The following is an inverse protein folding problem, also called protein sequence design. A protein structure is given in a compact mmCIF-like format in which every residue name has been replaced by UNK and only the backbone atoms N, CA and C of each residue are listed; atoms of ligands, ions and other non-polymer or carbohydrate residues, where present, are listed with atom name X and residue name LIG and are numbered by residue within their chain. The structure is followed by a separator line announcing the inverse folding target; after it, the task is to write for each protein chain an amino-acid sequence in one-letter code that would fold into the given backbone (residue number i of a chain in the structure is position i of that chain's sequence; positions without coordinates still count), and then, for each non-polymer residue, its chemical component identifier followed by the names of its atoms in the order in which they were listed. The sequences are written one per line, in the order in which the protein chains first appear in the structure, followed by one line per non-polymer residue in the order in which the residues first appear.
data_IF_552057027281
#
_entry.id   IF_552057027281
#
_cell.length_a   1.000
_cell.length_b   1.000
_cell.length_c   1.000
_cell.angle_alpha   90.00
_cell.angle_beta   90.00
_cell.angle_gamma   90.00
#
_symmetry.space_group_name_H-M   'P 1'
#
loop_
_entity.id
_entity.type
_entity.pdbx_description
1 polymer ?
#
# COMPACT_ATOMS: atom_id res chain seq x y z
N UNK A 1 -3.48 -18.49 -18.53
CA UNK A 1 -2.45 -18.21 -18.08
C UNK A 1 -2.74 -17.14 -17.51
N UNK A 2 -2.90 -17.01 -16.02
CA UNK A 2 -3.43 -15.51 -15.97
C UNK A 2 -2.40 -14.86 -15.57
N UNK A 3 -2.21 -12.93 -15.67
CA UNK A 3 -1.75 -12.01 -16.29
C UNK A 3 -0.81 -12.18 -14.80
N UNK A 4 -1.26 -12.31 -13.91
CA UNK A 4 -0.20 -12.35 -12.64
C UNK A 4 1.12 -13.67 -13.09
N UNK A 5 0.69 -14.53 -13.57
CA UNK A 5 1.89 -15.38 -13.43
C UNK A 5 3.13 -15.29 -14.46
N UNK A 6 2.17 -14.24 -15.53
CA UNK A 6 3.50 -13.80 -16.40
C UNK A 6 4.11 -13.21 -15.93
N UNK A 7 3.75 -11.74 -15.01
CA UNK A 7 4.33 -10.92 -14.39
C UNK A 7 5.44 -11.02 -13.43
N UNK A 8 4.88 -12.47 -12.57
CA UNK A 8 5.51 -13.23 -11.99
C UNK A 8 7.25 -13.97 -12.75
N UNK A 9 6.68 -14.60 -13.77
CA UNK A 9 8.07 -15.18 -14.44
C UNK A 9 8.74 -13.96 -15.31
N UNK A 10 8.07 -13.23 -15.76
CA UNK A 10 8.84 -11.87 -16.16
C UNK A 10 9.87 -11.50 -15.29
N UNK A 11 9.45 -11.07 -14.31
CA UNK A 11 10.30 -10.52 -13.02
C UNK A 11 11.46 -11.84 -12.71
N UNK A 12 10.90 -13.08 -12.58
CA UNK A 12 12.31 -13.58 -12.42
C UNK A 12 13.24 -13.78 -13.49
N UNK A 13 12.67 -13.75 -14.76
CA UNK A 13 13.80 -13.85 -16.09
C UNK A 13 14.48 -12.45 -16.00
N UNK A 14 13.97 -11.44 -15.27
CA UNK A 14 14.59 -10.00 -15.07
C UNK A 14 16.14 -10.57 -14.08
N UNK A 15 15.53 -11.11 -13.22
CA UNK A 15 16.49 -11.53 -12.05
C UNK A 15 17.42 -12.28 -12.17
N UNK A 16 17.07 -12.85 -12.97
CA UNK A 16 18.30 -13.99 -13.56
C UNK A 16 19.04 -13.44 -14.88
N UNK A 17 18.97 -12.57 -15.23
CA UNK A 17 19.71 -11.66 -16.40
C UNK A 17 19.22 -11.75 -17.89
N UNK A 18 18.36 -12.52 -17.89
CA UNK A 18 17.74 -13.05 -19.20
C UNK A 18 17.74 -11.66 -20.33
N UNK A 19 16.76 -10.82 -19.50
CA UNK A 19 16.60 -9.69 -20.22
C UNK A 19 17.48 -9.02 -20.23
N UNK A 20 17.87 -7.86 -21.27
CA UNK A 20 19.03 -6.85 -21.12
C UNK A 20 18.23 -5.58 -21.56
N UNK A 21 18.30 -4.48 -20.90
CA UNK A 21 17.75 -3.03 -21.12
C UNK A 21 16.87 -2.16 -20.48
N UNK A 22 16.65 -0.74 -20.66
CA UNK A 22 15.50 -0.21 -19.45
C UNK A 22 13.94 -0.59 -19.75
N UNK A 23 13.86 -1.74 -20.33
CA UNK A 23 12.38 -2.88 -20.30
C UNK A 23 12.40 -3.62 -19.38
N UNK A 24 13.50 -3.78 -18.75
CA UNK A 24 13.62 -4.77 -17.49
C UNK A 24 12.78 -4.48 -16.04
N UNK A 25 12.70 -3.13 -16.14
CA UNK A 25 11.79 -2.36 -14.70
C UNK A 25 10.19 -2.57 -14.92
N UNK A 26 9.78 -2.42 -16.03
CA UNK A 26 8.58 -2.51 -16.50
C UNK A 26 7.40 -3.84 -15.51
N UNK A 27 8.25 -5.01 -15.21
CA UNK A 27 7.24 -6.32 -14.36
C UNK A 27 7.44 -5.84 -12.85
N UNK A 28 8.39 -4.81 -12.73
CA UNK A 28 8.21 -4.63 -11.38
C UNK A 28 7.59 -3.41 -11.14
N UNK A 29 7.39 -2.18 -12.07
CA UNK A 29 6.49 -1.43 -11.80
C UNK A 29 5.19 -1.70 -10.71
N UNK A 30 4.42 -2.42 -11.63
CA UNK A 30 3.17 -2.92 -10.47
C UNK A 30 2.74 -3.12 -9.14
N UNK A 31 3.53 -3.89 -9.19
CA UNK A 31 4.21 -4.02 -7.62
C UNK A 31 4.26 -2.76 -6.82
N UNK A 32 5.48 -2.19 -6.99
CA UNK A 32 5.80 -0.70 -6.98
C UNK A 32 4.71 0.48 -6.71
N UNK A 33 3.91 0.65 -7.93
CA UNK A 33 2.63 1.33 -7.66
C UNK A 33 1.82 0.83 -6.74
N UNK A 34 1.57 -0.46 -6.73
CA UNK A 34 0.52 -0.59 -5.07
C UNK A 34 1.02 -0.27 -3.63
N UNK A 35 2.12 -0.13 -3.47
CA UNK A 35 3.38 0.39 -2.38
C UNK A 35 3.10 1.67 -2.32
N UNK A 36 2.74 2.30 -3.30
CA UNK A 36 3.17 3.95 -3.74
C UNK A 36 1.86 4.42 -3.48
N UNK A 37 0.76 3.75 -3.54
CA UNK A 37 -0.59 4.31 -3.21
C UNK A 37 -1.21 4.27 -2.16
N UNK A 38 -0.86 3.54 -1.03
CA UNK A 38 -0.46 3.40 0.11
C UNK A 38 0.35 4.58 0.88
N UNK A 39 1.10 5.59 0.10
CA UNK A 39 1.74 6.66 0.91
C UNK A 39 1.00 7.58 0.58
N UNK A 40 0.13 7.72 -0.16
CA UNK A 40 -0.77 8.70 -0.82
C UNK A 40 -2.62 8.45 -0.48
N UNK A 41 -2.27 8.02 0.62
CA UNK A 41 -3.66 7.68 1.61
C UNK A 41 -4.01 9.08 2.24
N UNK A 42 -5.38 9.31 2.41
CA UNK A 42 -6.16 10.37 2.93
C UNK A 42 -6.08 10.51 4.43
N UNK A 43 -5.59 9.78 5.03
CA UNK A 43 -4.29 10.19 6.54
C UNK A 43 -3.04 10.97 6.62
N UNK A 44 -2.50 10.59 5.37
CA UNK A 44 -1.20 11.00 5.12
C UNK A 44 -1.22 12.56 4.68
N UNK A 45 -2.43 12.96 3.88
CA UNK A 45 -2.93 14.26 3.44
C UNK A 45 -3.60 15.13 5.02
N UNK A 46 -4.29 14.78 5.70
CA UNK A 46 -4.67 14.87 7.09
C UNK A 46 -3.21 15.55 7.66
N UNK A 47 -2.50 15.02 8.11
CA UNK A 47 -0.86 15.38 8.42
C UNK A 47 -0.56 16.31 8.06
N UNK A 48 -0.73 16.16 6.89
CA UNK A 48 0.31 17.30 6.00
C UNK A 48 -0.40 18.75 5.56
N UNK A 49 -1.72 18.33 5.39
CA UNK A 49 -2.15 19.83 5.39
C UNK A 49 -2.15 20.57 6.39
N UNK A 50 -2.62 19.95 7.84
CA UNK A 50 -2.98 20.53 9.58
C UNK A 50 -1.59 20.73 9.79
N UNK A 51 -0.50 20.58 9.06
CA UNK A 51 1.09 20.35 9.41
C UNK A 51 1.59 21.90 8.51
N UNK A 52 1.09 22.18 7.16
CA UNK A 52 0.99 22.73 6.32
C UNK A 52 0.43 24.16 7.20
N UNK A 53 -0.70 24.03 7.16
CA UNK A 53 -1.62 25.57 7.69
C UNK A 53 -0.94 25.47 9.23
N UNK A 54 -0.56 25.00 10.41
CA UNK A 54 0.28 25.25 10.88
C UNK A 54 1.87 25.90 10.92
N UNK A 55 2.52 25.26 10.31
CA UNK A 55 3.90 25.15 10.36
C UNK A 55 4.34 26.15 9.46
N UNK A 56 3.48 26.34 7.94
CA UNK A 56 3.52 27.00 6.54
C UNK A 56 4.77 25.55 5.83
N UNK A 57 6.21 25.69 5.30
CA UNK A 57 7.08 24.99 4.50
C UNK A 57 8.06 24.60 5.65
N UNK A 58 7.80 25.08 7.19
CA UNK A 58 9.06 24.22 7.67
C UNK A 58 9.17 22.61 8.06
N UNK A 59 8.25 21.84 7.87
CA UNK A 59 7.89 20.76 7.90
C UNK A 59 7.89 19.81 6.64
N UNK A 60 8.43 20.66 5.57
CA UNK A 60 9.00 19.49 4.21
C UNK A 60 9.83 18.76 4.31
N UNK A 61 11.21 19.34 5.09
CA UNK A 61 12.61 18.41 4.86
C UNK A 61 12.25 17.32 5.53
N UNK A 62 11.25 17.60 6.38
CA UNK A 62 10.76 16.23 6.99
C UNK A 62 9.68 14.92 6.60
N UNK A 63 9.17 15.83 5.71
CA UNK A 63 8.40 14.61 4.91
C UNK A 63 9.22 14.02 4.09
N UNK A 64 10.31 14.88 3.11
CA UNK A 64 11.32 14.11 2.46
C UNK A 64 12.18 12.95 3.17
N UNK A 65 12.62 13.60 4.59
CA UNK A 65 13.17 12.86 5.38
C UNK A 65 12.74 11.25 5.80
N UNK A 66 11.31 11.44 5.68
CA UNK A 66 10.30 10.28 6.02
C UNK A 66 10.29 9.53 4.24
N UNK A 67 9.82 9.82 3.62
CA UNK A 67 9.85 9.46 2.05
C UNK A 67 11.40 8.34 2.16
N UNK A 68 12.47 8.86 2.37
CA UNK A 68 13.81 8.43 2.04
C UNK A 68 13.86 7.26 2.93
N UNK A 69 13.44 7.53 4.50
CA UNK A 69 13.31 6.28 5.24
C UNK A 69 11.82 5.22 4.94
N UNK A 70 10.52 5.43 4.39
CA UNK A 70 9.90 4.45 3.31
C UNK A 70 10.68 3.88 2.38
N UNK A 71 11.21 4.67 1.52
CA UNK A 71 12.42 3.70 0.30
C UNK A 71 12.87 2.91 0.89
N UNK A 72 13.80 2.80 1.99
CA UNK A 72 14.85 2.03 2.38
C UNK A 72 14.05 0.60 2.86
N UNK A 73 13.06 1.21 4.02
CA UNK A 73 12.07 0.33 4.73
C UNK A 73 11.68 -0.85 3.35
N UNK A 74 10.90 -0.55 2.27
CA UNK A 74 10.48 -0.86 0.95
C UNK A 74 11.05 -1.89 0.20
N UNK A 75 12.55 -1.44 0.06
CA UNK A 75 13.49 -1.78 -0.49
C UNK A 75 14.10 -2.91 0.43
N UNK A 76 14.37 -3.28 1.57
CA UNK A 76 14.45 -3.78 2.26
C UNK A 76 13.56 -5.04 2.46
N UNK A 77 12.14 -5.09 2.86
CA UNK A 77 10.96 -5.52 2.28
C UNK A 77 11.43 -6.23 0.93
N UNK A 78 11.35 -5.76 -0.20
CA UNK A 78 11.14 -6.37 -1.64
C UNK A 78 12.55 -6.97 -1.46
N UNK A 79 13.29 -6.93 -1.45
CA UNK A 79 14.50 -7.70 -1.02
C UNK A 79 15.03 -9.22 -0.33
N UNK A 80 14.02 -8.94 0.71
CA UNK A 80 13.61 -10.23 1.35
C UNK A 80 12.71 -11.22 0.89
N UNK A 81 11.51 -10.58 0.39
CA UNK A 81 10.91 -12.01 -0.67
C UNK A 81 11.96 -11.66 -1.89
N UNK A 82 12.22 -11.42 -2.69
CA UNK A 82 13.13 -11.97 -3.62
C UNK A 82 13.97 -12.86 -2.93
N UNK A 83 14.83 -12.78 -1.92
CA UNK A 83 16.12 -13.29 -1.42
C UNK A 83 15.50 -14.79 -0.70
N UNK A 84 14.42 -14.71 -0.45
CA UNK A 84 13.93 -16.01 0.03
C UNK A 84 12.71 -16.77 -0.58
N UNK A 85 11.72 -15.78 -1.20
CA UNK A 85 11.23 -16.38 -2.21
C UNK A 85 9.68 -16.34 -1.16
N UNK A 86 9.63 -15.74 0.09
CA UNK A 86 8.53 -16.16 1.05
C UNK A 86 8.37 -14.51 1.37
N UNK A 87 6.75 -14.43 2.12
CA UNK A 87 6.78 -12.74 2.58
C UNK A 87 7.12 -12.72 3.84
N UNK A 88 7.25 -11.36 4.68
CA UNK A 88 7.64 -11.27 5.37
C UNK A 88 6.53 -12.19 6.89
N UNK A 89 5.62 -11.83 6.61
CA UNK A 89 4.78 -12.51 8.21
C UNK A 89 5.47 -14.51 8.23
N UNK A 90 5.61 -15.00 6.74
CA UNK A 90 6.07 -16.51 6.84
C UNK A 90 7.39 -16.69 7.22
N UNK A 91 8.13 -15.59 6.64
CA UNK A 91 9.76 -15.22 7.39
C UNK A 91 9.78 -15.04 8.89
N UNK A 92 8.53 -14.58 9.36
CA UNK A 92 8.07 -13.93 11.01
C UNK A 92 7.89 -15.47 11.10
N UNK A 93 7.02 -16.04 10.67
CA UNK A 93 6.27 -17.05 11.39
C UNK A 93 7.20 -18.58 11.73
N UNK A 94 8.20 -18.23 10.94
CA UNK A 94 9.31 -19.37 11.11
C UNK A 94 10.49 -19.18 11.57
N UNK A 95 11.11 -17.34 12.35
CA UNK A 95 11.85 -17.12 12.64
C UNK A 95 11.45 -17.07 14.41
N UNK A 96 9.92 -17.11 14.41
CA UNK A 96 9.45 -16.76 15.45
C UNK A 96 8.78 -17.51 16.49
N UNK A 97 8.52 -17.74 17.71
CA UNK A 97 7.79 -18.69 18.45
C UNK A 97 6.29 -18.53 18.49
N UNK A 98 5.62 -19.31 18.21
CA UNK A 98 4.23 -19.48 17.78
C UNK A 98 3.50 -18.34 18.47
N UNK A 99 3.55 -17.78 19.60
CA UNK A 99 3.23 -16.74 20.63
C UNK A 99 3.26 -15.56 19.74
N UNK A 100 4.56 -15.12 19.60
CA UNK A 100 5.25 -13.82 18.54
C UNK A 100 4.97 -13.65 17.81
N UNK A 101 4.65 -14.72 16.68
CA UNK A 101 4.15 -14.90 15.68
C UNK A 101 1.94 -14.36 15.88
N UNK A 102 1.50 -14.81 16.45
CA UNK A 102 0.09 -14.39 16.67
C UNK A 102 0.06 -12.66 17.38
N UNK A 103 0.88 -12.39 18.43
CA UNK A 103 0.84 -11.30 18.58
C UNK A 103 1.07 -9.98 17.32
N UNK A 104 2.23 -10.63 16.39
CA UNK A 104 2.56 -9.63 15.17
C UNK A 104 1.45 -10.10 14.00
N UNK A 105 0.65 -10.69 14.34
CA UNK A 105 -0.79 -11.14 13.67
C UNK A 105 -1.80 -10.13 13.58
N UNK A 106 -2.27 -9.93 15.36
CA UNK A 106 -3.05 -9.34 15.57
C UNK A 106 -2.85 -7.57 15.28
N UNK A 107 -1.25 -7.82 15.50
CA UNK A 107 -0.80 -6.25 15.27
C UNK A 107 -0.76 -5.99 13.67
N UNK A 108 -0.98 -6.54 12.73
CA UNK A 108 -0.73 -6.72 11.26
C UNK A 108 -2.51 -6.40 11.31
N UNK A 109 -3.23 -6.76 11.47
CA UNK A 109 -4.53 -6.99 11.60
C UNK A 109 -5.29 -5.32 11.89
N UNK A 110 -4.69 -5.14 13.80
CA UNK A 110 -5.42 -3.92 13.63
C UNK A 110 -4.76 -2.32 13.04
N UNK A 111 -3.53 -2.73 12.40
CA UNK A 111 -2.72 -1.61 11.70
C UNK A 111 -3.96 -1.29 10.51
N UNK A 112 -3.88 -2.51 9.61
CA UNK A 112 -4.82 -2.87 8.19
C UNK A 112 -5.71 -1.87 8.75
N UNK A 113 -6.76 -2.69 9.69
CA UNK A 113 -7.98 -1.78 10.11
C UNK A 113 -8.32 -0.46 10.01
N UNK A 114 -6.96 0.28 10.71
CA UNK A 114 -7.03 1.46 11.25
C UNK A 114 -6.60 1.91 9.54
N UNK A 115 -6.17 1.63 8.94
CA UNK A 115 -5.71 2.45 7.69
C UNK A 115 -6.63 2.46 6.54
N UNK A 116 -7.71 0.81 6.68
CA UNK A 116 -8.89 0.99 6.13
C UNK A 116 -9.80 2.14 6.50
N UNK A 117 -9.98 2.42 7.87
CA UNK A 117 -10.95 3.44 8.38
C UNK A 117 -10.80 4.96 7.69
N UNK A 118 -9.31 4.99 7.97
CA UNK A 118 -8.87 6.74 7.43
C UNK A 118 -8.99 6.05 5.69
N UNK A 119 -8.86 5.74 4.87
CA UNK A 119 -8.86 6.08 3.42
C UNK A 119 -10.76 5.77 3.14
N UNK A 120 -11.74 5.11 4.11
CA UNK A 120 -13.20 5.08 4.02
C UNK A 120 -13.16 6.30 4.27
N UNK A 121 -13.20 6.85 6.08
CA UNK A 121 -13.30 8.46 6.33
C UNK A 121 -12.78 9.11 4.84
N UNK A 122 -11.72 9.26 4.39
CA UNK A 122 -11.04 10.17 3.46
C UNK A 122 -12.09 10.30 2.15
N UNK A 123 -12.36 8.72 1.57
CA UNK A 123 -13.71 9.14 0.62
C UNK A 123 -14.80 9.21 0.88
N UNK A 124 -15.15 9.16 1.87
CA UNK A 124 -16.76 9.59 2.15
C UNK A 124 -16.57 11.10 2.42
N UNK A 125 -15.60 11.78 2.95
CA UNK A 125 -15.30 12.90 2.80
C UNK A 125 -15.19 13.77 1.32
N UNK A 126 -14.67 12.89 1.07
CA UNK A 126 -14.10 13.17 -0.94
C UNK A 126 -15.12 13.05 -1.49
N UNK A 127 -16.44 12.42 -1.59
CA UNK A 127 -17.90 12.65 -1.79
C UNK A 127 -18.99 13.85 -1.14
N UNK A 128 -18.81 13.93 0.09
CA UNK A 128 -19.81 15.05 0.66
C UNK A 128 -19.01 16.26 0.44
N UNK A 129 -17.64 16.43 -0.37
CA UNK A 129 -17.32 18.26 -0.57
C UNK A 129 -17.31 18.00 -2.04
N UNK A 130 -17.15 17.00 -2.64
CA UNK A 130 -17.24 17.10 -4.24
C UNK A 130 -19.09 17.47 -4.32
N UNK A 131 -19.82 16.27 -3.84
CA UNK A 131 -21.51 16.22 -3.79
C UNK A 131 -22.53 17.24 -3.56
N UNK A 132 -21.58 17.76 -2.49
CA UNK A 132 -22.65 18.66 -1.80
C UNK A 132 -23.43 17.61 -0.65
N UNK A 133 -23.17 16.32 -0.54
CA UNK A 133 -24.45 15.15 0.05
C UNK A 133 -24.00 15.41 1.39
N UNK A 134 -25.05 15.03 2.56
CA UNK A 134 -24.77 14.84 3.93
C UNK A 134 -23.82 13.38 4.33
N UNK A 135 -22.80 13.24 5.33
CA UNK A 135 -21.66 12.82 5.23
C UNK A 135 -22.10 11.21 4.93
N UNK A 136 -23.47 11.11 5.83
CA UNK A 136 -23.72 9.37 6.08
C UNK A 136 -24.27 9.10 5.08
N UNK A 137 -25.19 9.42 3.90
CA UNK A 137 -25.21 9.18 2.52
C UNK A 137 -23.85 9.30 2.12
N UNK A 138 -23.16 10.09 2.06
CA UNK A 138 -21.87 10.10 1.16
C UNK A 138 -20.63 8.16 2.23
N UNK A 139 -20.40 8.03 3.27
CA UNK A 139 -20.32 6.62 4.01
C UNK A 139 -21.11 5.49 2.95
N UNK A 140 -22.11 5.93 2.51
CA UNK A 140 -22.62 4.87 2.26
C UNK A 140 -22.69 4.31 1.24
N UNK A 141 -22.33 5.52 0.02
CA UNK A 141 -21.96 5.08 -1.53
C UNK A 141 -20.20 5.05 -1.19
N UNK A 142 -19.25 5.52 -0.12
CA UNK A 142 -18.26 4.85 -0.14
C UNK A 142 -18.18 2.99 0.04
N UNK A 143 -18.99 2.60 0.38
CA UNK A 143 -18.63 1.15 1.08
C UNK A 143 -19.02 0.88 0.03
N UNK A 144 -20.53 1.31 -0.89
CA UNK A 144 -21.11 0.41 -1.71
C UNK A 144 -19.85 0.40 -2.99
N UNK A 145 -19.40 1.58 -2.88
CA UNK A 145 -17.86 1.69 -4.63
C UNK A 145 -16.64 0.45 -3.70
N UNK A 146 -16.63 0.56 -2.60
CA UNK A 146 -15.46 -0.13 -2.30
C UNK A 146 -15.59 -1.48 -2.49
N UNK A 147 -17.38 -1.71 -1.83
CA UNK A 147 -17.34 -3.63 -2.48
C UNK A 147 -17.85 -3.42 -3.70
N UNK A 148 -17.81 -2.59 -4.39
CA UNK A 148 -18.26 -2.95 -5.71
C UNK A 148 -16.69 -3.25 -6.21
N UNK A 149 -15.98 -2.75 -6.11
CA UNK A 149 -14.67 -2.67 -6.65
C UNK A 149 -13.74 -4.10 -6.25
N UNK A 150 -13.82 -4.46 -4.90
CA UNK A 150 -14.09 -5.62 -4.17
C UNK A 150 -14.32 -6.56 -5.16
N UNK A 151 -16.17 -6.66 -5.22
CA UNK A 151 -16.63 -7.43 -6.24
C UNK A 151 -15.63 -7.55 -7.88
N UNK A 152 -15.26 -6.32 -8.53
CA UNK A 152 -14.73 -6.85 -9.64
C UNK A 152 -13.63 -7.12 -9.54
N UNK A 153 -12.30 -7.45 -8.62
CA UNK A 153 -11.09 -7.97 -8.30
C UNK A 153 -11.66 -9.01 -8.40
N UNK A 154 -12.88 -9.46 -8.56
CA UNK A 154 -13.40 -11.13 -9.06
C UNK A 154 -13.52 -11.31 -10.50
N UNK A 155 -13.16 -10.64 -11.31
CA UNK A 155 -13.00 -10.63 -12.83
C UNK A 155 -11.91 -10.79 -13.26
N UNK A 156 -10.32 -10.03 -12.36
CA UNK A 156 -9.28 -10.16 -12.99
C UNK A 156 -8.75 -8.74 -12.82
N UNK A 157 -6.94 -8.67 -12.87
CA UNK A 157 -6.55 -7.48 -12.67
C UNK A 157 -6.51 -7.45 -14.29
#
# INVERSE_FOLDING_TARGET
MNATARTADDAGRVLRGERRGSFRILPFLGPAFVACVAYIDPGNFATNIAGGSKFGYTLVWVIVAANLMAMLIQTLSAKLGIATGKNLPEVCRERFSRRTSFALWIQAELIAMATDLAEFLGAALGFHLLLGIALFPAAIITAITAFLILGLQRFGF
#
